data_IF_742541161019
#
_entry.id   IF_742541161019
#
_cell.length_a   1.000
_cell.length_b   1.000
_cell.length_c   1.000
_cell.angle_alpha   90.00
_cell.angle_beta   90.00
_cell.angle_gamma   90.00
#
_symmetry.space_group_name_H-M   'P 1'
#
loop_
_entity.id
_entity.type
_entity.pdbx_description
1 polymer ?
#
# COMPACT_ATOMS: atom_id res chain seq x y z
N UNK A 1 -6.52 -12.42 -10.98
CA UNK A 1 -5.43 -12.58 -10.07
C UNK A 1 -4.73 -10.35 -10.38
N UNK A 2 -5.12 -9.96 -9.28
CA UNK A 2 -4.49 -8.68 -9.14
C UNK A 2 -3.19 -8.05 -10.06
N UNK A 3 -3.40 -7.43 -11.04
CA UNK A 3 -2.05 -7.06 -11.51
C UNK A 3 -1.73 -5.42 -11.29
N UNK A 4 -0.23 -4.69 -11.28
CA UNK A 4 0.09 -3.89 -10.85
C UNK A 4 0.95 -3.17 -11.67
N UNK A 5 0.84 -2.16 -11.59
CA UNK A 5 1.66 -1.07 -12.97
C UNK A 5 2.69 -0.49 -12.39
N UNK A 6 4.02 -0.64 -13.06
CA UNK A 6 4.90 0.06 -11.52
C UNK A 6 4.97 0.95 -11.43
N UNK A 7 5.13 1.47 -10.57
CA UNK A 7 5.59 3.06 -9.83
C UNK A 7 6.70 2.96 -9.09
N UNK A 8 7.55 4.23 -8.88
CA UNK A 8 8.01 4.60 -8.16
C UNK A 8 8.16 6.04 -7.51
N UNK A 9 7.26 6.53 -6.47
CA UNK A 9 7.04 7.23 -5.12
C UNK A 9 7.04 6.90 -4.37
N UNK A 10 7.19 8.01 -3.50
CA UNK A 10 7.03 8.33 -1.97
C UNK A 10 5.64 8.75 -1.16
N UNK A 11 5.31 7.88 -0.86
CA UNK A 11 3.54 8.51 -0.53
C UNK A 11 3.93 8.02 1.19
N UNK A 12 2.37 8.56 1.93
CA UNK A 12 2.62 8.88 2.95
C UNK A 12 0.58 8.56 3.50
N UNK A 13 0.37 7.89 4.49
CA UNK A 13 -1.17 8.14 4.49
C UNK A 13 -1.20 8.84 5.21
N UNK A 14 -2.80 9.75 4.86
CA UNK A 14 -3.49 10.44 4.57
C UNK A 14 -3.79 11.15 6.58
N UNK A 15 -4.47 9.83 7.13
CA UNK A 15 -4.47 9.52 8.01
C UNK A 15 -3.62 8.37 8.44
N UNK A 16 -3.92 6.91 8.30
CA UNK A 16 -3.42 5.87 8.53
C UNK A 16 -3.94 4.69 7.37
N UNK A 17 -3.29 3.80 7.29
CA UNK A 17 -3.59 3.20 6.12
C UNK A 17 -3.22 1.33 7.11
N UNK A 18 -3.44 0.36 6.67
CA UNK A 18 -3.60 -0.91 6.99
C UNK A 18 -2.20 -1.53 5.87
N UNK A 19 -1.51 -1.75 6.50
CA UNK A 19 -0.20 -2.90 5.33
C UNK A 19 -0.21 -3.96 5.56
N UNK A 20 -0.77 -4.52 4.60
CA UNK A 20 -1.58 -6.43 4.17
C UNK A 20 -0.23 -6.88 3.43
N UNK A 21 -0.34 -8.21 3.53
CA UNK A 21 0.60 -9.34 3.01
C UNK A 21 -0.24 -9.56 1.10
N UNK A 22 -0.96 -9.28 1.12
CA UNK A 22 -1.84 -9.28 0.08
C UNK A 22 -3.09 -7.88 -0.21
N UNK A 23 -3.10 -8.00 -1.15
CA UNK A 23 -4.40 -7.06 -2.07
C UNK A 23 -5.34 -7.01 -1.94
N UNK A 24 -6.27 -7.57 -0.50
CA UNK A 24 -7.14 -8.37 0.05
C UNK A 24 -8.06 -7.75 1.12
N UNK A 25 -9.07 -7.32 1.19
CA UNK A 25 -9.54 -6.52 2.91
C UNK A 25 -10.20 -8.24 3.20
N UNK A 26 -10.29 -9.06 2.52
CA UNK A 26 -11.25 -10.68 2.39
C UNK A 26 -10.74 -11.62 2.42
N UNK A 27 -9.70 -12.02 1.55
CA UNK A 27 -8.39 -13.22 1.54
C UNK A 27 -8.42 -13.55 3.32
N UNK A 28 -8.62 -14.50 3.93
CA UNK A 28 -7.96 -14.87 4.95
C UNK A 28 -6.67 -15.02 5.43
N UNK A 29 -5.77 -15.19 4.13
CA UNK A 29 -4.78 -14.85 4.11
C UNK A 29 -3.91 -13.69 4.09
N UNK A 30 -4.65 -12.27 4.08
CA UNK A 30 -4.01 -11.69 3.95
C UNK A 30 -4.35 -10.89 5.28
N UNK A 31 -3.07 -10.41 5.83
CA UNK A 31 -2.66 -10.42 6.64
C UNK A 31 -2.58 -8.70 7.42
N UNK A 32 -2.79 -8.42 8.41
CA UNK A 32 -2.51 -7.00 8.43
C UNK A 32 -0.84 -7.07 9.13
N UNK A 33 0.05 -6.59 8.54
CA UNK A 33 1.61 -6.63 9.37
C UNK A 33 1.91 -5.49 9.71
N UNK A 34 1.49 -4.26 9.65
CA UNK A 34 1.47 -2.68 9.73
C UNK A 34 0.75 -1.78 10.20
N UNK A 35 0.96 -0.40 10.45
CA UNK A 35 -0.49 0.40 10.48
C UNK A 35 0.65 1.74 9.80
N UNK A 36 0.63 2.29 8.50
CA UNK A 36 0.99 3.85 8.02
C UNK A 36 0.47 4.41 8.49
N UNK A 37 1.17 5.13 8.88
CA UNK A 37 0.50 6.51 9.89
C UNK A 37 0.80 8.23 9.24
N UNK A 38 0.02 9.31 9.18
CA UNK A 38 0.68 10.23 8.50
C UNK A 38 1.51 10.78 8.86
N UNK A 39 3.01 11.13 8.12
CA UNK A 39 4.01 11.39 8.33
C UNK A 39 5.13 10.32 8.07
N UNK A 40 4.46 9.28 8.06
CA UNK A 40 5.70 7.81 7.80
C UNK A 40 5.56 7.80 6.45
N UNK A 41 6.69 7.55 5.58
CA UNK A 41 6.41 7.36 4.43
C UNK A 41 7.32 6.12 3.93
N UNK A 42 6.94 5.51 2.63
CA UNK A 42 7.37 4.09 2.03
C UNK A 42 7.43 4.76 -0.03
N UNK A 43 8.12 3.80 -0.05
CA UNK A 43 8.25 4.09 -1.77
C UNK A 43 6.86 2.99 -2.26
N UNK A 44 6.34 3.44 -2.91
CA UNK A 44 4.97 2.88 -3.54
C UNK A 44 5.71 2.32 -5.31
N UNK A 45 5.76 1.01 -5.28
CA UNK A 45 6.47 0.25 -6.29
C UNK A 45 5.64 0.08 -7.10
N UNK A 46 4.30 -0.22 -7.24
CA UNK A 46 3.00 -0.40 -8.01
C UNK A 46 1.55 -0.25 -7.63
N UNK A 47 1.32 0.00 -8.31
CA UNK A 47 -0.63 0.68 -8.52
C UNK A 47 -1.25 -0.05 -9.19
N UNK A 48 -2.27 -0.53 -8.89
CA UNK A 48 -3.65 -1.30 -9.36
C UNK A 48 -4.94 -0.36 -9.01
N UNK A 49 -5.38 0.15 -10.48
CA UNK A 49 -6.07 1.28 -10.56
C UNK A 49 -8.13 0.21 -11.02
N UNK A 50 -7.99 -1.28 -10.80
CA UNK A 50 -9.11 -1.73 -11.03
C UNK A 50 -9.70 -1.91 -10.19
N UNK A 51 -9.26 -1.94 -8.93
CA UNK A 51 -9.63 -2.38 -7.76
C UNK A 51 -9.28 -1.18 -6.22
N UNK A 52 -8.27 -0.26 -6.71
CA UNK A 52 -7.62 0.64 -5.99
C UNK A 52 -6.50 0.62 -4.63
N UNK A 53 -5.28 -0.70 -5.19
CA UNK A 53 -4.30 -0.81 -4.51
C UNK A 53 -3.26 -0.22 -4.43
N UNK A 54 -2.66 -0.29 -3.75
CA UNK A 54 -0.90 0.36 -4.16
C UNK A 54 -0.29 -1.33 -3.10
N UNK A 55 1.29 -1.15 -4.02
CA UNK A 55 2.25 -1.69 -3.79
C UNK A 55 2.77 -1.27 -3.28
N UNK A 56 4.01 -1.25 -1.76
CA UNK A 56 4.90 -0.32 -1.19
C UNK A 56 6.09 -1.69 -0.63
N UNK A 57 6.79 -0.94 -0.74
CA UNK A 57 8.07 -1.63 0.09
C UNK A 57 8.30 -0.40 1.71
N UNK A 58 7.92 -1.76 2.53
CA UNK A 58 7.94 -1.51 3.49
C UNK A 58 8.84 -2.27 4.81
N UNK A 59 10.26 -1.44 5.19
CA UNK A 59 11.15 -2.36 5.72
C UNK A 59 11.79 -3.32 4.87
N UNK A 60 12.06 -2.79 3.50
CA UNK A 60 12.44 -4.28 2.83
C UNK A 60 11.11 -5.52 2.07
N UNK A 61 10.16 -5.26 2.56
CA UNK A 61 9.19 -6.07 3.07
C UNK A 61 8.04 -5.47 1.87
N UNK A 62 7.70 -6.17 1.06
CA UNK A 62 6.53 -6.13 -0.02
C UNK A 62 5.22 -6.14 0.76
N UNK A 63 4.52 -4.97 0.88
CA UNK A 63 3.00 -4.92 1.09
C UNK A 63 1.88 -4.16 0.27
N UNK A 64 0.73 -4.24 0.51
CA UNK A 64 -0.27 -3.48 -0.01
C UNK A 64 -1.40 -2.66 0.70
N UNK A 65 -1.70 -1.88 0.50
CA UNK A 65 -2.56 -0.73 0.70
C UNK A 65 -3.78 -0.37 0.04
N UNK A 66 -4.80 0.18 0.37
CA UNK A 66 -5.77 1.08 0.04
C UNK A 66 -5.60 2.25 -0.83
N UNK A 67 -5.36 2.32 -2.00
CA UNK A 67 -4.88 3.54 -2.88
C UNK A 67 -5.33 4.81 -2.10
N UNK A 68 -6.49 4.76 -2.48
CA UNK A 68 -7.28 5.63 -1.60
C UNK A 68 -7.01 6.57 0.09
N UNK A 69 -6.32 5.67 0.22
CA UNK A 69 -5.97 6.42 1.87
C UNK A 69 -4.54 6.80 1.52
N UNK A 70 -3.98 6.99 0.27
CA UNK A 70 -2.30 7.20 0.49
C UNK A 70 -2.69 8.76 -0.11
N UNK A 71 -1.16 9.72 -0.24
CA UNK A 71 -1.13 11.11 -0.98
C UNK A 71 0.21 10.77 -0.98
N UNK A 72 0.85 11.65 -1.77
CA UNK A 72 1.92 11.77 -2.10
C UNK A 72 2.60 12.68 -1.00
N UNK A 73 4.22 12.28 -0.74
CA UNK A 73 4.68 12.40 0.50
C UNK A 73 6.13 13.66 0.28
N UNK A 74 5.82 14.08 -1.36
CA UNK A 74 6.90 15.02 -1.95
C UNK A 74 6.17 16.31 -1.63
#
# INVERSE_FOLDING_TARGET
KTKFTARNDVVTAKIEVNLRTLPSVTNPDAAVVAVLKNGETVTRTGINTDYGWSRVDYNGQTLYCVSSYLTSAQ
#
